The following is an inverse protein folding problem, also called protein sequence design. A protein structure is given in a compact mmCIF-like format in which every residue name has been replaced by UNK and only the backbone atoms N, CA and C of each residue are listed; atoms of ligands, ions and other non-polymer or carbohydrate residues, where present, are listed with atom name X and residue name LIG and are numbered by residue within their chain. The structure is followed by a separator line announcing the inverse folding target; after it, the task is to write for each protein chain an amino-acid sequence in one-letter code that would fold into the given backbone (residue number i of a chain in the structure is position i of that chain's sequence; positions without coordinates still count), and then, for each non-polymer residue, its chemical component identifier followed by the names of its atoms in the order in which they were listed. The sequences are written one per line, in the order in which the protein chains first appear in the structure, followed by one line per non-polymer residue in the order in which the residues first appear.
data_IF_378621200476
#
_entry.id   IF_378621200476
#
_cell.length_a   1.000
_cell.length_b   1.000
_cell.length_c   1.000
_cell.angle_alpha   90.00
_cell.angle_beta   90.00
_cell.angle_gamma   90.00
#
_symmetry.space_group_name_H-M   'P 1'
#
loop_
_entity.id
_entity.type
_entity.pdbx_description
1 polymer ?
#
# COMPACT_ATOMS: atom_id res chain seq x y z
N UNK A 1 -5.89 -33.65 -5.45
CA UNK A 1 -6.33 -32.73 -4.91
C UNK A 1 -4.77 -32.14 -5.25
N UNK A 2 -4.20 -31.62 -6.47
CA UNK A 2 -3.27 -31.21 -6.75
C UNK A 2 -2.92 -29.48 -6.09
N UNK A 3 -2.09 -29.71 -5.20
CA UNK A 3 -1.85 -28.17 -4.86
C UNK A 3 -1.40 -27.42 -6.11
N UNK A 4 -1.97 -26.18 -6.44
CA UNK A 4 -1.34 -25.12 -7.68
C UNK A 4 -0.15 -24.27 -7.22
N UNK A 5 0.94 -24.29 -6.62
CA UNK A 5 2.48 -23.89 -6.37
C UNK A 5 2.01 -22.17 -6.84
N UNK A 6 1.98 -21.73 -8.20
CA UNK A 6 1.18 -20.64 -8.50
C UNK A 6 0.82 -19.85 -7.55
N UNK A 7 -0.99 -20.19 -6.99
CA UNK A 7 -1.67 -19.54 -6.43
C UNK A 7 -0.61 -19.49 -4.76
N UNK A 8 -0.15 -19.96 -4.20
CA UNK A 8 0.84 -19.79 -3.47
C UNK A 8 1.32 -18.59 -3.03
N UNK A 9 2.71 -18.72 -4.37
CA UNK A 9 3.64 -17.48 -4.51
C UNK A 9 2.73 -16.37 -4.47
N UNK A 10 1.63 -15.91 -5.15
CA UNK A 10 0.78 -14.91 -5.52
C UNK A 10 0.08 -14.29 -3.95
N UNK A 11 -0.56 -15.48 -3.29
CA UNK A 11 -0.52 -15.18 -1.66
C UNK A 11 0.75 -14.44 -0.98
N UNK A 12 2.09 -15.17 -0.97
CA UNK A 12 3.38 -14.45 -0.27
C UNK A 12 3.49 -13.43 -0.49
N UNK A 13 3.43 -13.23 -1.90
CA UNK A 13 3.62 -11.49 -2.77
C UNK A 13 2.85 -10.55 -1.93
N UNK A 14 2.09 -10.74 -2.16
CA UNK A 14 0.72 -10.12 -1.23
C UNK A 14 0.92 -9.43 -0.33
N UNK A 15 1.48 -10.85 1.10
CA UNK A 15 1.57 -10.54 2.07
C UNK A 15 3.18 -9.56 2.38
N UNK A 16 4.34 -9.79 1.45
CA UNK A 16 5.52 -8.79 1.23
C UNK A 16 4.85 -7.63 1.22
N UNK A 17 4.05 -7.67 0.25
CA UNK A 17 3.74 -6.12 -0.38
C UNK A 17 3.04 -5.35 1.06
N UNK A 18 2.35 -6.03 1.44
CA UNK A 18 1.47 -5.83 2.87
C UNK A 18 2.33 -4.97 4.07
N UNK A 19 3.60 -6.18 4.41
CA UNK A 19 4.73 -5.65 5.06
C UNK A 19 5.33 -4.47 4.58
N UNK A 20 5.81 -4.38 3.50
CA UNK A 20 6.03 -3.03 3.20
C UNK A 20 5.64 -1.95 2.91
N UNK A 21 4.32 -2.21 3.00
CA UNK A 21 3.35 -0.61 3.08
C UNK A 21 3.45 -0.28 4.56
N UNK A 22 3.37 -1.20 5.66
CA UNK A 22 3.77 -1.22 7.06
C UNK A 22 4.94 -0.13 7.39
N UNK A 23 6.21 -1.02 6.73
CA UNK A 23 7.47 -0.67 7.33
C UNK A 23 7.76 0.36 6.74
N UNK A 24 7.56 1.04 4.99
CA UNK A 24 7.82 2.00 4.59
C UNK A 24 7.08 3.35 4.78
N UNK A 25 5.38 2.73 3.80
CA UNK A 25 4.42 3.77 3.90
C UNK A 25 4.10 4.25 5.04
N UNK A 26 4.28 3.44 6.42
CA UNK A 26 3.83 4.02 7.57
C UNK A 26 5.02 4.29 8.70
N UNK A 27 6.11 3.73 8.24
CA UNK A 27 7.71 4.11 8.98
C UNK A 27 7.83 3.51 9.91
N UNK A 28 6.85 1.61 9.84
CA UNK A 28 7.43 1.08 11.32
C UNK A 28 8.74 0.16 11.35
N UNK A 29 9.55 0.71 10.43
CA UNK A 29 10.75 0.66 10.28
C UNK A 29 11.51 0.97 11.62
N UNK A 30 11.36 1.72 12.07
CA UNK A 30 12.56 2.58 13.02
C UNK A 30 11.33 2.41 14.09
N UNK A 31 11.27 1.93 15.10
CA UNK A 31 10.19 2.80 16.55
C UNK A 31 11.08 3.18 17.29
N UNK A 32 10.28 4.39 18.19
CA UNK A 32 10.98 5.45 18.84
C UNK A 32 11.32 4.59 20.48
N UNK A 33 9.81 4.23 20.72
CA UNK A 33 9.49 3.35 22.07
C UNK A 33 11.07 2.50 22.64
N UNK A 34 11.62 3.24 23.80
CA UNK A 34 12.53 2.82 24.06
C UNK A 34 12.22 1.23 25.46
N UNK A 35 10.84 1.08 25.74
CA UNK A 35 10.77 -0.25 26.23
C UNK A 35 10.26 -0.92 25.99
N UNK A 36 9.72 -2.41 25.95
CA UNK A 36 9.26 -3.29 25.41
C UNK A 36 8.17 -3.39 25.28
N UNK A 37 7.53 -2.59 26.32
CA UNK A 37 5.69 -2.12 26.22
C UNK A 37 5.22 -1.27 25.88
N UNK A 38 6.16 0.14 25.20
CA UNK A 38 5.90 1.14 24.52
C UNK A 38 6.45 0.47 22.86
N UNK A 39 7.23 -0.27 22.59
CA UNK A 39 7.65 -0.76 21.86
C UNK A 39 5.87 -1.60 20.75
N UNK A 40 5.50 -2.28 22.14
CA UNK A 40 4.58 -3.29 21.45
C UNK A 40 2.95 -2.24 20.92
N UNK A 41 2.85 -1.03 21.93
CA UNK A 41 1.73 0.07 21.75
C UNK A 41 2.49 0.53 20.71
N UNK A 42 3.32 0.95 20.00
CA UNK A 42 3.94 1.73 18.69
C UNK A 42 3.29 0.74 17.71
N UNK A 43 3.78 -0.74 17.89
CA UNK A 43 3.11 -1.62 16.73
C UNK A 43 1.77 -1.52 16.64
N UNK A 44 0.91 -1.64 17.66
CA UNK A 44 -0.62 -1.76 17.38
C UNK A 44 -1.24 -0.48 16.87
N UNK A 45 -0.18 0.75 16.98
CA UNK A 45 -1.03 1.89 16.26
C UNK A 45 -0.88 1.60 14.60
N UNK A 46 1.08 1.58 14.34
CA UNK A 46 0.71 1.27 12.97
C UNK A 46 0.37 0.11 12.26
N UNK A 47 -0.29 -1.20 13.10
CA UNK A 47 -1.26 -1.88 12.97
C UNK A 47 -3.18 -1.38 12.64
N UNK A 48 -3.16 -0.53 13.77
CA UNK A 48 -4.06 0.30 13.45
C UNK A 48 -4.74 1.46 11.86
N UNK A 49 -2.99 1.97 12.12
CA UNK A 49 -3.47 3.01 11.08
C UNK A 49 -3.99 2.25 9.56
N UNK A 50 -2.22 1.05 9.23
CA UNK A 50 -2.53 0.53 8.12
C UNK A 50 -3.93 -0.23 7.86
N UNK A 51 -4.78 -0.88 9.03
CA UNK A 51 -6.37 -1.55 8.71
C UNK A 51 -7.56 0.15 8.29
N UNK A 52 -7.25 1.02 8.93
CA UNK A 52 -7.85 2.37 8.48
C UNK A 52 -7.83 2.50 7.20
N UNK A 53 -6.61 3.00 6.74
CA UNK A 53 -5.86 2.95 5.60
C UNK A 53 -6.85 2.26 4.85
N UNK A 54 -6.71 1.02 4.74
CA UNK A 54 -7.42 -0.13 3.89
C UNK A 54 -8.37 -0.42 3.79
N UNK A 55 -9.23 0.36 4.94
CA UNK A 55 -10.78 0.06 4.79
C UNK A 55 -11.11 1.48 4.08
N UNK A 56 -10.18 2.37 4.02
CA UNK A 56 -10.71 3.50 3.58
C UNK A 56 -10.52 3.32 1.87
N UNK A 57 -9.48 2.52 1.58
CA UNK A 57 -9.11 2.04 0.60
C UNK A 57 -10.07 1.35 -0.30
N UNK A 58 -11.00 0.41 0.48
CA UNK A 58 -11.99 -0.53 0.20
C UNK A 58 -13.07 0.36 0.00
N UNK A 59 -13.70 1.48 0.87
CA UNK A 59 -14.63 2.63 -0.10
C UNK A 59 -14.26 3.17 -1.00
N UNK A 60 -13.25 3.89 -1.05
CA UNK A 60 -12.84 4.78 -1.94
C UNK A 60 -12.75 3.63 -3.69
N UNK A 61 -12.21 2.23 -2.85
CA UNK A 61 -12.22 1.74 -4.78
C UNK A 61 -13.73 1.24 -5.07
N UNK A 62 -14.81 1.13 -3.57
CA UNK A 62 -16.05 1.14 -4.66
C UNK A 62 -16.69 2.64 -5.06
N UNK A 63 -16.46 3.31 -4.92
CA UNK A 63 -16.89 4.83 -5.74
C UNK A 63 -16.49 5.16 -7.07
N UNK A 64 -15.43 4.35 -7.18
CA UNK A 64 -14.27 4.09 -8.28
C UNK A 64 -14.52 2.92 -9.29
N UNK A 65 -15.48 1.86 -9.19
CA UNK A 65 -15.83 0.70 -9.25
C UNK A 65 -14.36 -0.11 -9.59
N UNK A 66 -13.28 -0.55 -8.93
CA UNK A 66 -12.13 -0.81 -9.15
C UNK A 66 -11.83 -1.67 -7.78
N UNK A 67 -10.86 -2.30 -8.18
CA UNK A 67 -10.46 -3.60 -7.04
C UNK A 67 -9.46 -3.05 -5.80
N UNK A 68 -9.63 -2.87 -4.66
CA UNK A 68 -8.68 -2.05 -3.91
C UNK A 68 -7.45 -2.59 -3.99
N UNK A 69 -7.20 -3.32 -4.49
CA UNK A 69 -5.66 -3.72 -5.13
C UNK A 69 -5.04 -3.23 -5.45
N UNK A 70 -5.46 -2.46 -6.71
CA UNK A 70 -5.27 -1.36 -7.80
C UNK A 70 -5.01 0.31 -7.32
N UNK A 71 -5.07 0.08 -5.76
CA UNK A 71 -5.24 1.64 -5.63
C UNK A 71 -3.64 1.45 -4.41
N UNK A 72 -2.88 2.64 -4.56
CA UNK A 72 -1.56 2.61 -3.96
C UNK A 72 -1.80 3.28 -2.82
N UNK A 73 -1.39 2.52 -1.85
CA UNK A 73 -1.38 2.21 -0.02
C UNK A 73 -0.78 3.63 -0.11
N UNK A 74 0.18 3.94 -0.22
CA UNK A 74 0.92 5.10 0.19
C UNK A 74 0.14 6.81 -0.93
N UNK A 75 -0.25 6.59 -1.57
CA UNK A 75 -0.85 7.54 -2.19
C UNK A 75 -2.62 7.88 -1.18
N UNK A 76 -2.95 6.58 -0.78
CA UNK A 76 -4.18 6.37 0.15
C UNK A 76 -3.67 7.68 1.16
N UNK A 77 -2.42 7.10 1.96
CA UNK A 77 -2.43 7.91 3.40
C UNK A 77 -1.70 9.20 3.10
N UNK A 78 -1.19 9.81 1.91
CA UNK A 78 -1.07 11.10 1.20
C UNK A 78 -2.17 12.04 1.34
N UNK A 79 -3.42 11.62 0.52
CA UNK A 79 -4.90 12.39 0.47
C UNK A 79 -5.36 12.05 1.78
N UNK A 80 -5.25 11.13 2.55
CA UNK A 80 -5.82 11.38 4.29
C UNK A 80 -4.87 12.23 4.87
N UNK A 81 -4.01 12.48 4.69
CA UNK A 81 -2.96 13.60 5.31
C UNK A 81 -2.74 14.80 4.57
N UNK A 82 -3.52 15.00 3.32
CA UNK A 82 -4.02 16.16 3.16
C UNK A 82 -5.13 16.81 3.11
N UNK A 83 -6.32 15.96 3.78
CA UNK A 83 -7.45 16.15 4.14
C UNK A 83 -7.71 16.14 5.43
N UNK A 84 -6.55 15.85 6.42
CA UNK A 84 -6.68 16.45 7.25
C UNK A 84 -7.36 17.06 8.65
N UNK A 85 -6.75 18.37 7.84
CA UNK A 85 -8.13 19.80 8.37
C UNK A 85 -9.32 20.10 7.74
N UNK A 86 -9.24 19.99 6.29
CA UNK A 86 -11.09 19.72 5.95
C UNK A 86 -11.94 17.98 7.24
N UNK A 87 -11.07 17.15 7.35
CA UNK A 87 -11.86 15.91 8.38
C UNK A 87 -11.76 16.38 9.94
N UNK A 88 -11.19 17.71 10.03
CA UNK A 88 -11.27 18.15 12.07
C UNK A 88 -11.96 19.24 12.11
N UNK A 89 -12.50 19.72 11.11
CA UNK A 89 -12.92 21.17 11.07
C UNK A 89 -14.56 21.49 10.70
N UNK A 90 -15.15 20.19 9.55
CA UNK A 90 -15.84 20.21 8.82
C UNK A 90 -17.00 19.73 9.68
N UNK A 91 -18.09 20.34 9.54
CA UNK A 91 -19.50 20.04 9.93
C UNK A 91 -20.67 19.32 8.93
N UNK A 92 -21.85 18.59 9.72
CA UNK A 92 -22.67 18.64 8.22
C UNK A 92 -22.06 18.10 7.41
N UNK A 93 -22.81 18.60 6.05
CA UNK A 93 -22.88 18.59 4.82
C UNK A 93 -21.59 19.18 4.29
N UNK A 94 -20.71 19.68 4.90
CA UNK A 94 -19.70 20.18 4.69
C UNK A 94 -18.38 19.05 4.92
N UNK A 95 -18.45 18.46 5.92
CA UNK A 95 -17.77 16.73 6.06
C UNK A 95 -18.32 16.00 5.23
N UNK A 96 -19.24 15.84 5.00
CA UNK A 96 -19.83 14.81 3.73
C UNK A 96 -19.05 15.16 2.36
N UNK A 97 -19.12 16.42 2.51
CA UNK A 97 -18.35 16.85 0.63
C UNK A 97 -16.56 16.75 1.06
N UNK A 98 -16.04 16.55 2.20
CA UNK A 98 -14.77 16.48 2.44
C UNK A 98 -14.35 15.13 2.15
N UNK A 99 -15.30 13.73 2.84
CA UNK A 99 -15.10 12.86 2.52
C UNK A 99 -15.48 11.73 1.60
N UNK A 100 -16.54 12.57 0.54
CA UNK A 100 -16.75 12.38 -0.82
C UNK A 100 -15.22 12.52 -1.80
N UNK A 101 -14.71 13.85 -1.42
CA UNK A 101 -14.02 14.24 -1.98
C UNK A 101 -12.73 13.52 -1.73
N UNK A 102 -12.22 13.23 -0.42
CA UNK A 102 -11.64 11.76 -0.34
C UNK A 102 -11.40 10.83 -0.66
N UNK A 103 -12.45 10.18 -1.18
CA UNK A 103 -12.79 8.77 -1.83
C UNK A 103 -12.48 9.07 -2.64
N UNK A 104 -13.06 9.98 -3.63
CA UNK A 104 -12.54 10.00 -5.31
C UNK A 104 -11.16 10.02 -5.24
N UNK A 105 -10.49 11.22 -4.36
CA UNK A 105 -8.92 11.32 -4.67
C UNK A 105 -8.44 10.37 -4.45
N UNK A 106 -8.53 9.15 -3.51
CA UNK A 106 -8.21 8.20 -3.22
C UNK A 106 -8.09 6.84 -4.07
N UNK A 107 -9.33 7.22 -5.00
CA UNK A 107 -9.52 6.23 -5.61
C UNK A 107 -8.80 6.58 -7.26
N UNK A 108 -8.51 7.30 -7.25
CA UNK A 108 -7.56 8.08 -8.13
C UNK A 108 -6.37 7.30 -8.32
N UNK A 109 -5.67 7.40 -7.31
CA UNK A 109 -3.95 6.91 -6.95
C UNK A 109 -3.78 5.58 -7.79
N UNK A 110 -4.35 5.00 -8.79
CA UNK A 110 -4.37 3.71 -9.51
C UNK A 110 -2.80 3.60 -9.73
N UNK A 111 -2.95 1.77 -9.49
CA UNK A 111 -1.35 1.37 -10.04
C UNK A 111 -1.78 1.41 -11.47
N UNK A 112 -0.92 1.17 -12.02
CA UNK A 112 -1.05 1.18 -13.40
C UNK A 112 -0.68 -0.46 -14.13
N UNK A 113 -1.56 -1.07 -14.76
CA UNK A 113 -1.82 -2.34 -15.30
C UNK A 113 -0.76 -2.39 -16.15
N UNK A 114 1.43 -3.12 -15.64
CA UNK A 114 2.05 -3.49 -16.31
C UNK A 114 1.72 -5.20 -17.13
N UNK A 115 0.91 -4.97 -18.50
CA UNK A 115 0.69 -6.32 -18.63
C UNK A 115 1.72 -7.20 -19.11
N UNK A 116 2.22 -8.47 -19.23
CA UNK A 116 3.49 -8.99 -20.16
C UNK A 116 5.08 -9.21 -19.10
N UNK A 117 4.98 -8.65 -17.66
CA UNK A 117 5.96 -9.01 -16.64
C UNK A 117 6.01 -10.44 -17.00
N UNK A 118 6.86 -11.42 -17.64
CA UNK A 118 7.83 -12.94 -17.59
C UNK A 118 9.49 -11.87 -17.17
N UNK A 119 9.62 -12.74 -15.73
CA UNK A 119 10.87 -12.70 -15.17
C UNK A 119 11.26 -13.87 -15.40
N UNK A 120 11.49 -14.74 -16.39
CA UNK A 120 12.21 -15.77 -17.01
C UNK A 120 13.16 -16.03 -16.00
N UNK A 121 13.52 -16.97 -14.80
CA UNK A 121 14.85 -17.74 -14.09
C UNK A 121 15.81 -17.85 -15.13
N UNK A 122 16.16 -17.10 -15.60
CA UNK A 122 17.24 -16.53 -16.49
C UNK A 122 18.53 -15.55 -16.22
N UNK A 123 19.63 -15.59 -15.85
CA UNK A 123 20.56 -15.36 -15.38
C UNK A 123 20.94 -13.54 -16.41
N UNK A 124 20.09 -12.57 -16.24
CA UNK A 124 20.10 -11.45 -16.89
C UNK A 124 21.84 -11.17 -17.34
N UNK A 125 22.42 -11.29 -18.23
CA UNK A 125 23.29 -10.97 -18.77
C UNK A 125 23.45 -9.49 -19.17
N UNK A 126 24.04 -9.11 -18.00
CA UNK A 126 24.45 -7.50 -18.21
C UNK A 126 25.99 -7.43 -18.99
N UNK A 127 25.95 -6.48 -20.21
CA UNK A 127 27.11 -6.94 -20.49
C UNK A 127 28.11 -5.98 -19.56
N UNK A 128 29.33 -6.67 -19.84
CA UNK A 128 30.47 -6.15 -18.79
C UNK A 128 31.09 -5.27 -19.92
N UNK A 129 32.15 -4.31 -19.47
CA UNK A 129 32.64 -3.17 -20.00
C UNK A 129 33.85 -3.79 -20.79
N UNK A 130 34.67 -4.81 -20.20
CA UNK A 130 35.15 -5.62 -21.18
C UNK A 130 34.84 -6.74 -22.10
N UNK A 131 35.63 -7.03 -22.87
CA UNK A 131 35.33 -8.20 -24.15
C UNK A 131 35.47 -9.17 -23.59
N UNK A 132 34.82 -10.11 -23.93
CA UNK A 132 35.37 -12.02 -23.34
C UNK A 132 36.78 -11.90 -24.35
N UNK A 133 37.79 -12.66 -23.85
CA UNK A 133 38.85 -13.30 -23.72
C UNK A 133 38.61 -13.93 -25.32
N UNK A 134 39.07 -14.12 -26.76
CA UNK A 134 39.01 -15.38 -27.46
C UNK A 134 39.21 -16.50 -27.22
#
# INVERSE_FOLDING_TARGET
MSSCYPDLYHHRWRLELNIRDLKQALGMAHLRGHTPEMMRREIWAHLLAYNVIRQVIAQAAQVRECSPRQIRFAGAKQALEALRVGLQVGEGDLWGRHVEALLRAIGGHRIGTRPGRSDPWAVKRRPKIYARMT
#
